data_IF_041898239736
#
_entry.id   IF_041898239736
#
_cell.length_a   1.000
_cell.length_b   1.000
_cell.length_c   1.000
_cell.angle_alpha   90.00
_cell.angle_beta   90.00
_cell.angle_gamma   90.00
#
_symmetry.space_group_name_H-M   'P 1'
#
loop_
_entity.id
_entity.type
_entity.pdbx_description
1 polymer ?
#
# COMPACT_ATOMS: atom_id res chain seq x y z
N UNK A 1 4.96 15.48 8.14
CA UNK A 1 3.42 15.55 7.30
C UNK A 1 3.15 13.98 7.37
N UNK A 2 1.89 13.54 7.14
CA UNK A 2 1.43 12.48 6.99
C UNK A 2 0.72 11.55 5.61
N UNK A 3 1.71 11.02 5.26
CA UNK A 3 0.94 10.37 3.98
C UNK A 3 -0.63 10.00 4.04
N UNK A 4 -1.52 9.86 3.55
CA UNK A 4 -3.04 9.29 3.49
C UNK A 4 -2.67 8.60 2.80
N UNK A 5 -3.72 7.11 3.07
CA UNK A 5 -3.93 5.80 1.67
C UNK A 5 -5.40 5.70 2.73
N UNK A 6 -6.42 5.90 1.64
CA UNK A 6 -7.82 5.95 1.85
C UNK A 6 -8.32 5.00 0.76
N UNK A 7 -9.17 3.40 1.09
CA UNK A 7 -9.47 2.46 0.52
C UNK A 7 -11.24 2.27 0.78
N UNK A 8 -12.15 2.49 0.14
CA UNK A 8 -13.64 2.63 -0.18
C UNK A 8 -13.85 1.50 -0.83
N UNK A 9 -14.52 0.51 -1.03
CA UNK A 9 -14.60 -0.48 -1.88
C UNK A 9 -15.89 -0.17 -2.27
N UNK A 10 -17.08 0.65 -1.19
CA UNK A 10 -18.57 0.71 -1.41
C UNK A 10 -18.69 1.53 -2.16
N UNK A 11 -17.58 2.71 -2.07
CA UNK A 11 -17.63 3.92 -2.52
C UNK A 11 -16.84 3.92 -3.53
N UNK A 12 -16.41 3.31 -4.23
CA UNK A 12 -15.00 3.34 -5.46
C UNK A 12 -14.14 3.87 -5.20
N UNK A 13 -13.56 4.17 -3.98
CA UNK A 13 -12.30 5.44 -3.24
C UNK A 13 -11.11 5.01 -2.90
N UNK A 14 -10.09 5.08 -3.57
CA UNK A 14 -8.93 4.49 -4.15
C UNK A 14 -7.82 5.87 -3.83
N UNK A 15 -7.20 6.43 -2.56
CA UNK A 15 -7.04 7.18 -2.71
C UNK A 15 -5.46 7.61 -1.92
N UNK A 16 -4.40 7.98 -2.82
CA UNK A 16 -3.37 8.17 -1.81
C UNK A 16 -2.87 9.64 -1.74
N UNK A 17 -2.71 10.44 -0.79
CA UNK A 17 -2.61 11.80 -0.76
C UNK A 17 -1.39 12.15 0.08
N UNK A 18 0.28 13.04 0.06
CA UNK A 18 0.62 13.49 0.75
C UNK A 18 0.01 15.01 0.54
N UNK A 19 -0.42 15.61 1.65
CA UNK A 19 -1.00 17.40 1.78
C UNK A 19 0.16 18.23 1.11
N UNK A 20 -0.37 18.81 0.39
CA UNK A 20 0.35 20.04 -0.08
C UNK A 20 1.28 19.49 -1.22
N UNK A 21 1.85 18.12 -1.60
CA UNK A 21 2.78 17.95 -2.40
C UNK A 21 2.07 16.78 -4.11
N UNK A 22 1.44 15.81 -3.17
CA UNK A 22 0.76 14.80 -4.02
C UNK A 22 -0.31 14.64 -3.80
N UNK A 23 -1.55 14.10 -5.38
CA UNK A 23 -2.87 13.37 -4.46
C UNK A 23 -2.61 12.71 -5.76
N UNK A 24 -3.05 10.96 -5.46
CA UNK A 24 -3.64 9.81 -6.52
C UNK A 24 -4.69 9.41 -6.59
N UNK A 25 -5.40 9.05 -7.13
CA UNK A 25 -6.94 8.26 -7.20
C UNK A 25 -7.01 7.09 -8.36
N UNK A 26 -7.06 5.93 -7.81
CA UNK A 26 -7.52 4.65 -8.56
C UNK A 26 -8.89 5.66 -8.95
N UNK A 27 -9.07 5.16 -10.32
CA UNK A 27 -10.19 5.65 -10.93
C UNK A 27 -10.78 4.29 -11.99
N UNK A 28 -11.65 3.42 -11.75
CA UNK A 28 -12.75 2.64 -12.43
C UNK A 28 -12.41 3.53 -13.68
N UNK A 29 -12.29 2.37 -14.89
CA UNK A 29 -12.48 2.10 -16.80
C UNK A 29 -13.05 1.14 -17.18
N UNK A 30 -13.03 1.10 -18.40
CA UNK A 30 -13.76 0.18 -19.26
C UNK A 30 -12.62 -0.60 -19.28
N UNK A 31 -11.20 -0.43 -19.31
CA UNK A 31 -10.04 -1.76 -19.73
C UNK A 31 -9.83 -2.08 -17.81
N UNK A 32 -10.35 -1.40 -17.16
CA UNK A 32 -9.99 -2.13 -15.41
C UNK A 32 -9.79 -0.56 -14.70
N UNK A 33 -8.73 0.03 -14.77
CA UNK A 33 -8.55 0.98 -14.21
C UNK A 33 -7.11 2.04 -14.48
N UNK A 34 -7.01 3.46 -14.44
CA UNK A 34 -6.47 3.91 -14.37
C UNK A 34 -6.21 5.18 -13.37
N UNK A 35 -4.79 5.31 -13.12
CA UNK A 35 -4.33 6.29 -12.01
C UNK A 35 -4.51 7.79 -12.31
N UNK A 36 -5.27 8.64 -11.87
CA UNK A 36 -5.69 10.02 -11.97
C UNK A 36 -4.95 10.84 -10.98
N UNK A 37 -4.21 11.67 -10.68
CA UNK A 37 -3.52 12.65 -9.70
C UNK A 37 -3.10 14.11 -10.09
N UNK A 38 -2.31 14.28 -8.88
CA UNK A 38 -1.60 15.71 -8.89
C UNK A 38 -0.18 15.55 -8.45
N UNK A 39 1.06 16.02 -9.03
CA UNK A 39 1.91 16.53 -8.30
C UNK A 39 2.23 17.53 -8.24
N UNK A 40 2.31 18.62 -7.15
CA UNK A 40 1.78 20.26 -6.69
C UNK A 40 1.11 20.44 -7.59
N UNK A 41 1.24 21.58 -8.71
CA UNK A 41 0.27 21.91 -9.26
C UNK A 41 0.36 21.21 -10.41
N UNK A 42 0.95 20.37 -11.11
CA UNK A 42 0.97 19.20 -12.43
C UNK A 42 -0.01 18.02 -12.30
N UNK A 43 -1.35 18.51 -12.69
CA UNK A 43 -2.15 16.95 -13.29
C UNK A 43 -1.31 15.71 -13.96
N UNK A 44 -1.38 14.48 -13.89
CA UNK A 44 -1.17 13.43 -14.60
C UNK A 44 -2.15 12.43 -14.47
N UNK A 45 -2.22 11.81 -15.51
CA UNK A 45 -3.01 10.14 -15.70
C UNK A 45 -2.33 9.53 -15.85
N UNK A 46 -2.27 8.28 -15.50
CA UNK A 46 -1.73 6.92 -15.98
C UNK A 46 -2.55 6.03 -16.33
N UNK A 47 -2.34 5.43 -16.99
CA UNK A 47 -3.45 4.26 -17.84
C UNK A 47 -2.23 3.01 -17.67
N UNK A 48 -2.02 1.89 -16.53
CA UNK A 48 -1.18 0.76 -16.33
C UNK A 48 -1.24 -0.22 -17.12
N UNK A 49 -2.69 -0.14 -17.87
CA UNK A 49 -2.61 -1.26 -19.12
C UNK A 49 -2.89 -1.00 -19.91
N UNK A 50 -2.71 0.00 -20.53
CA UNK A 50 -2.58 0.91 -22.11
C UNK A 50 -0.81 -0.01 -22.41
N UNK A 51 -0.83 -0.53 -23.45
CA UNK A 51 0.60 -1.32 -24.11
C UNK A 51 1.22 0.16 -24.33
N UNK A 52 1.91 1.03 -24.11
CA UNK A 52 2.79 1.83 -24.62
C UNK A 52 4.00 0.92 -25.82
N UNK A 53 3.58 1.63 -27.06
CA UNK A 53 4.67 1.01 -28.06
C UNK A 53 6.37 1.33 -27.14
N UNK A 54 6.62 -0.09 -26.95
CA UNK A 54 8.22 -0.20 -27.31
C UNK A 54 8.80 0.96 -27.87
N UNK A 55 9.62 2.48 -27.17
CA UNK A 55 10.49 2.54 -27.93
C UNK A 55 11.73 2.07 -28.15
N UNK A 56 12.55 1.75 -29.59
CA UNK A 56 13.56 0.92 -29.52
C UNK A 56 14.56 1.84 -28.93
N UNK A 57 14.75 1.24 -27.30
CA UNK A 57 15.84 2.41 -26.76
C UNK A 57 16.87 1.63 -27.77
N UNK A 58 18.24 2.13 -28.32
CA UNK A 58 19.19 2.00 -28.84
C UNK A 58 20.29 1.30 -27.65
N UNK A 59 20.66 -0.04 -28.06
CA UNK A 59 21.34 -0.89 -26.89
C UNK A 59 22.57 0.27 -26.11
N UNK A 60 22.13 0.19 -25.16
CA UNK A 60 23.79 0.92 -24.87
C UNK A 60 24.80 0.06 -24.05
N UNK A 61 25.66 0.60 -24.77
CA UNK A 61 26.90 -0.74 -24.78
C UNK A 61 27.49 -1.53 -23.24
N UNK A 62 27.59 -2.50 -23.31
CA UNK A 62 27.75 -3.43 -22.07
C UNK A 62 28.53 -2.54 -20.94
N UNK A 63 28.06 -2.29 -19.81
CA UNK A 63 28.70 -1.83 -18.91
C UNK A 63 29.26 -3.11 -18.04
N UNK A 64 30.52 -2.98 -17.70
CA UNK A 64 30.58 -4.26 -16.55
C UNK A 64 29.88 -5.00 -15.41
N UNK A 65 29.25 -5.75 -15.30
CA UNK A 65 28.25 -6.62 -14.37
C UNK A 65 29.02 -6.10 -13.29
N UNK A 66 28.78 -4.81 -12.86
CA UNK A 66 28.79 -4.89 -11.21
C UNK A 66 28.29 -6.08 -10.36
N UNK A 67 29.09 -6.76 -9.50
CA UNK A 67 28.58 -7.54 -9.06
C UNK A 67 27.74 -7.30 -7.70
N UNK A 68 26.10 -8.29 -7.88
CA UNK A 68 25.41 -8.10 -7.08
C UNK A 68 25.56 -8.34 -5.97
N UNK A 69 25.61 -6.95 -4.91
CA UNK A 69 25.77 -7.08 -3.35
C UNK A 69 24.83 -8.06 -3.10
N UNK A 70 25.17 -9.10 -2.64
CA UNK A 70 24.26 -9.98 -1.73
C UNK A 70 23.79 -9.03 -0.58
N UNK A 71 22.33 -8.84 -0.54
CA UNK A 71 21.92 -7.40 0.19
C UNK A 71 21.61 -8.97 1.27
N UNK A 72 22.45 -8.54 2.73
CA UNK A 72 22.17 -9.16 3.74
C UNK A 72 20.56 -9.25 4.22
N UNK A 73 19.49 -10.47 4.42
CA UNK A 73 18.20 -10.52 4.63
C UNK A 73 18.20 -10.08 6.16
N UNK A 74 19.25 -9.94 6.99
CA UNK A 74 19.53 -10.04 8.41
C UNK A 74 18.90 -9.07 8.80
N UNK A 75 18.50 -7.87 8.81
CA UNK A 75 17.95 -6.56 9.04
C UNK A 75 16.30 -6.70 8.73
N UNK A 76 15.98 -7.05 7.63
CA UNK A 76 14.32 -7.26 6.97
C UNK A 76 13.07 -7.14 7.99
N UNK A 77 13.70 -7.84 8.53
CA UNK A 77 11.83 -7.96 10.12
C UNK A 77 11.98 -7.01 10.59
N UNK A 78 13.07 -6.79 11.22
CA UNK A 78 12.97 -5.46 12.08
C UNK A 78 12.58 -4.33 11.71
N UNK A 79 13.20 -4.12 10.51
CA UNK A 79 12.43 -3.07 9.67
C UNK A 79 11.16 -3.33 9.66
N UNK A 80 10.54 -4.29 9.01
CA UNK A 80 9.26 -4.36 8.73
C UNK A 80 8.45 -4.13 9.97
N UNK A 81 8.78 -4.49 11.39
CA UNK A 81 8.39 -4.46 12.30
C UNK A 81 7.68 -2.64 12.33
N UNK A 82 9.11 -1.74 12.58
CA UNK A 82 9.54 -0.62 12.58
C UNK A 82 8.42 -0.21 11.37
N UNK A 83 8.54 -0.18 10.53
CA UNK A 83 7.45 0.37 9.47
C UNK A 83 6.02 0.16 9.80
N UNK A 84 5.72 -0.92 10.42
CA UNK A 84 4.24 -1.40 10.28
C UNK A 84 3.84 -0.52 11.95
N UNK A 85 4.84 0.00 12.63
CA UNK A 85 4.88 0.84 13.67
C UNK A 85 4.19 2.38 13.58
N UNK A 86 5.37 2.43 12.32
CA UNK A 86 5.05 4.12 11.36
C UNK A 86 3.64 3.96 11.02
N UNK A 87 2.78 3.26 10.52
CA UNK A 87 1.49 3.43 10.50
C UNK A 87 0.26 3.49 11.46
N UNK A 88 -0.19 4.62 11.24
CA UNK A 88 -1.21 4.99 12.36
C UNK A 88 -2.78 4.18 11.52
N UNK A 89 -3.77 3.58 11.81
CA UNK A 89 -4.30 3.11 11.68
C UNK A 89 -5.86 4.12 11.49
N UNK A 90 -6.91 5.28 11.13
CA UNK A 90 -7.72 5.51 11.71
C UNK A 90 -9.19 5.15 11.93
N UNK A 91 -8.91 3.94 10.86
CA UNK A 91 -10.46 3.75 10.36
C UNK A 91 -10.01 2.36 9.32
N UNK A 92 -10.45 1.33 10.06
CA UNK A 92 -10.20 -0.06 9.60
C UNK A 92 -11.70 -0.85 9.41
N UNK A 93 -12.67 -0.80 8.74
CA UNK A 93 -13.52 -1.77 8.12
C UNK A 93 -13.63 -2.67 7.69
N UNK A 94 -13.37 -4.03 7.88
CA UNK A 94 -13.32 -5.41 6.57
C UNK A 94 -14.82 -5.80 6.85
N UNK A 95 -15.31 -6.51 5.97
CA UNK A 95 -16.04 -7.30 5.78
C UNK A 95 -15.78 -8.10 4.58
N UNK A 96 -15.62 -9.77 4.97
CA UNK A 96 -14.84 -10.53 4.30
C UNK A 96 -16.03 -11.72 4.00
N UNK A 97 -16.11 -12.57 3.16
CA UNK A 97 -16.35 -14.15 2.96
C UNK A 97 -15.00 -14.22 2.08
N UNK A 98 -15.03 -15.31 2.34
CA UNK A 98 -13.99 -16.24 1.40
C UNK A 98 -14.42 -17.14 0.49
N UNK A 99 -15.65 -17.72 0.62
CA UNK A 99 -16.15 -18.04 -0.05
C UNK A 99 -16.26 -19.72 0.42
N UNK A 100 -15.69 -19.85 1.93
CA UNK A 100 -15.26 -21.23 2.18
C UNK A 100 -15.72 -21.00 4.00
N UNK A 101 -16.85 -21.82 4.18
CA UNK A 101 -17.98 -21.63 5.50
C UNK A 101 -16.82 -21.69 6.27
N UNK A 102 -15.91 -22.71 6.45
CA UNK A 102 -15.27 -23.26 7.02
C UNK A 102 -13.75 -22.44 7.65
N UNK A 103 -13.43 -21.34 6.88
CA UNK A 103 -12.52 -20.36 6.61
C UNK A 103 -13.24 -19.57 7.37
N UNK A 104 -14.22 -18.93 6.95
CA UNK A 104 -15.12 -17.41 7.54
C UNK A 104 -15.52 -18.17 8.94
N UNK A 105 -15.71 -18.99 9.45
CA UNK A 105 -15.95 -19.61 10.34
C UNK A 105 -14.63 -19.52 12.22
N UNK A 106 -13.60 -19.72 11.24
CA UNK A 106 -12.35 -19.70 11.93
C UNK A 106 -11.54 -17.77 11.73
N UNK A 107 -12.27 -17.50 11.46
CA UNK A 107 -12.00 -15.98 11.06
C UNK A 107 -12.58 -14.83 12.29
N UNK A 108 -13.83 -15.63 12.65
CA UNK A 108 -14.63 -15.26 13.75
C UNK A 108 -13.84 -14.98 14.87
N UNK A 109 -13.21 -15.21 15.84
CA UNK A 109 -12.51 -15.80 16.99
C UNK A 109 -10.62 -14.93 16.90
N UNK A 110 -10.64 -14.87 15.40
CA UNK A 110 -9.47 -14.27 15.65
C UNK A 110 -9.72 -12.71 15.02
N UNK A 111 -10.87 -12.09 14.50
CA UNK A 111 -11.38 -10.59 13.73
C UNK A 111 -12.27 -10.18 15.53
N UNK A 112 -12.70 -11.14 16.73
CA UNK A 112 -12.98 -10.71 18.03
C UNK A 112 -11.31 -10.31 18.67
N UNK A 113 -10.36 -11.15 18.23
CA UNK A 113 -9.57 -10.38 19.32
C UNK A 113 -9.10 -8.98 18.42
N UNK A 114 -8.92 -8.95 17.30
CA UNK A 114 -8.33 -8.01 16.71
C UNK A 114 -8.91 -6.68 17.10
N UNK A 115 -10.42 -6.80 16.63
CA UNK A 115 -11.33 -5.64 17.33
C UNK A 115 -11.08 -4.34 18.51
N UNK A 116 -11.55 -3.51 18.07
CA UNK A 116 -11.21 -2.13 18.46
C UNK A 116 -11.85 -1.52 18.14
N UNK A 117 -11.86 0.27 18.96
CA UNK A 117 -12.40 1.45 18.59
C UNK A 117 -12.13 1.55 17.27
N UNK A 118 -11.16 1.71 16.07
CA UNK A 118 -10.35 2.18 15.52
C UNK A 118 -10.75 0.76 14.41
N UNK A 119 -10.64 -0.38 14.80
CA UNK A 119 -10.49 -1.72 13.81
C UNK A 119 -11.70 -2.45 13.95
N UNK A 120 -12.75 -2.64 12.83
CA UNK A 120 -13.81 -3.86 13.25
C UNK A 120 -13.50 -4.77 12.00
N UNK A 121 -13.41 -5.87 12.32
CA UNK A 121 -13.55 -6.74 11.01
C UNK A 121 -14.59 -8.09 11.64
N UNK A 122 -15.43 -7.98 10.51
CA UNK A 122 -16.51 -9.16 10.08
C UNK A 122 -16.11 -9.71 9.35
N UNK A 123 -16.21 -11.54 9.80
CA UNK A 123 -17.07 -12.48 8.64
C UNK A 123 -18.15 -12.84 8.29
N UNK A 124 -18.58 -12.77 7.27
CA UNK A 124 -19.64 -13.04 6.69
C UNK A 124 -19.84 -14.16 6.06
N UNK A 125 -21.26 -14.78 5.30
CA UNK A 125 -21.63 -15.37 4.57
C UNK A 125 -22.16 -15.61 3.54
N UNK A 126 -22.59 -14.24 3.16
CA UNK A 126 -23.14 -13.33 2.07
C UNK A 126 -22.70 -13.55 0.61
N UNK A 127 -21.28 -13.67 0.43
CA UNK A 127 -20.79 -13.63 -0.74
C UNK A 127 -20.38 -12.09 -0.69
N UNK A 128 -20.23 -11.00 0.22
CA UNK A 128 -19.92 -9.47 0.31
C UNK A 128 -18.60 -9.57 0.61
N UNK A 129 -17.97 -8.87 -0.03
CA UNK A 129 -16.68 -8.20 0.40
C UNK A 129 -16.80 -6.24 0.13
N UNK A 130 -15.86 -5.80 1.12
CA UNK A 130 -16.44 -4.54 1.98
C UNK A 130 -15.10 -4.00 2.22
N UNK A 131 -14.48 -3.21 2.05
CA UNK A 131 -12.96 -2.36 2.95
C UNK A 131 -13.20 -0.87 2.90
N UNK A 132 -13.42 -0.54 4.06
CA UNK A 132 -13.16 0.90 4.27
C UNK A 132 -11.73 0.83 5.61
N UNK A 133 -10.59 1.46 4.77
CA UNK A 133 -9.70 1.73 5.37
C UNK A 133 -8.80 3.53 5.31
N UNK A 134 -8.82 3.78 6.59
CA UNK A 134 -7.89 5.27 6.54
C UNK A 134 -6.66 4.58 7.42
N UNK A 135 -5.61 4.90 6.33
CA UNK A 135 -4.60 4.81 7.50
C UNK A 135 -3.63 5.92 6.92
N UNK A 136 -2.78 6.30 8.30
CA UNK A 136 -1.59 7.57 8.24
C UNK A 136 -0.47 7.12 8.30
N UNK A 137 0.65 7.78 7.37
CA UNK A 137 2.26 7.24 7.63
C UNK A 137 2.97 8.50 7.78
N UNK A 138 3.21 8.98 8.49
CA UNK A 138 4.46 9.85 9.33
C UNK A 138 5.45 9.98 8.53
N UNK A 139 5.32 10.80 7.67
CA UNK A 139 6.97 10.98 6.74
C UNK A 139 8.25 10.64 7.01
N UNK A 140 8.09 11.71 8.39
CA UNK A 140 9.36 11.91 9.41
C UNK A 140 10.02 10.23 10.21
N UNK A 141 8.93 10.19 10.59
CA UNK A 141 8.69 8.10 10.97
C UNK A 141 9.63 7.87 9.86
N UNK A 142 9.10 7.52 9.14
CA UNK A 142 9.83 6.84 7.54
C UNK A 142 10.60 7.21 7.38
N UNK A 143 11.70 8.60 7.24
CA UNK A 143 12.55 9.02 7.17
C UNK A 143 13.51 8.23 7.76
N UNK A 144 13.38 8.39 9.31
CA UNK A 144 13.93 8.01 10.62
C UNK A 144 14.59 6.83 10.26
N UNK A 145 13.52 5.71 10.56
CA UNK A 145 13.47 4.38 10.43
C UNK A 145 14.50 3.92 9.62
N UNK A 146 14.68 4.61 7.95
CA UNK A 146 15.19 4.48 6.52
C UNK A 146 16.57 4.66 7.33
N UNK A 147 17.23 5.76 7.89
CA UNK A 147 18.06 6.51 8.46
C UNK A 147 19.07 5.42 9.77
N UNK A 148 17.98 5.35 10.62
CA UNK A 148 18.38 4.18 11.29
C UNK A 148 18.62 2.93 10.98
N UNK A 149 18.52 1.97 9.87
CA UNK A 149 18.53 1.09 9.49
C UNK A 149 19.75 1.31 8.56
N UNK A 150 20.05 2.09 7.71
CA UNK A 150 21.12 2.78 7.12
C UNK A 150 22.51 2.67 7.95
N UNK A 151 22.21 3.35 8.64
CA UNK A 151 23.35 3.66 9.87
C UNK A 151 23.82 1.91 10.63
N UNK A 152 23.15 1.39 10.91
CA UNK A 152 23.04 0.07 11.25
C UNK A 152 24.01 -0.99 10.75
N UNK A 153 23.67 -0.74 9.45
CA UNK A 153 24.19 -0.99 8.17
C UNK A 153 25.37 -1.22 8.01
N UNK A 154 25.86 -0.48 8.45
CA UNK A 154 27.53 0.27 8.04
C UNK A 154 28.18 0.38 9.24
N UNK A 155 28.05 -0.23 10.85
CA UNK A 155 28.40 -0.50 11.62
C UNK A 155 27.99 -2.47 11.34
#
# INVERSE_FOLDING_TARGET
>A
MPVIIYLDTARNRYLLILPGMFRAAVVPSEELFHIRGRIFLVPFTVHPFQRKPKKKLEKPAKKPAKKRKKVKISGGLKLAINLLHAIRIRKLLLDIDTDDFMLNARLIPVFSMVNSEYIRLRANFTGTLSLLLDMRIRMGTLLWIFILHKIKSFY
#
